data_IF_078562800378
#
_entry.id   IF_078562800378
#
_cell.length_a   1.000
_cell.length_b   1.000
_cell.length_c   1.000
_cell.angle_alpha   90.00
_cell.angle_beta   90.00
_cell.angle_gamma   90.00
#
_symmetry.space_group_name_H-M   'P 1'
#
loop_
_entity.id
_entity.type
_entity.pdbx_description
1 polymer ?
#
# COMPACT_ATOMS: atom_id res chain seq x y z
N UNK A 1 16.17 20.67 6.62
CA UNK A 1 15.85 20.96 5.70
C UNK A 1 14.42 20.81 6.11
N UNK A 2 13.04 21.75 5.79
CA UNK A 2 11.49 20.87 5.90
C UNK A 2 10.95 20.05 4.55
N UNK A 3 10.31 18.85 4.75
CA UNK A 3 9.81 17.80 4.32
C UNK A 3 9.49 18.59 2.38
N UNK A 4 7.98 19.79 2.67
CA UNK A 4 7.48 20.09 1.47
C UNK A 4 8.81 21.15 0.90
N UNK A 5 9.82 21.27 1.24
CA UNK A 5 11.21 21.79 0.46
C UNK A 5 11.92 20.96 -0.60
N UNK A 6 12.27 19.57 0.57
CA UNK A 6 12.25 18.32 0.03
C UNK A 6 11.99 17.77 -1.34
N UNK A 7 10.33 18.14 -1.35
CA UNK A 7 9.53 17.67 -2.56
C UNK A 7 9.57 18.17 -3.21
N UNK A 8 9.61 19.87 -3.17
CA UNK A 8 10.23 20.98 -4.34
C UNK A 8 11.56 20.88 -4.80
N UNK A 9 12.31 20.61 -4.13
CA UNK A 9 13.77 19.96 -4.59
C UNK A 9 13.54 18.72 -5.69
N UNK A 10 13.25 17.64 -5.78
CA UNK A 10 12.92 16.90 -6.11
C UNK A 10 12.35 16.87 -7.34
N UNK A 11 11.70 17.71 -7.52
CA UNK A 11 10.67 18.05 -8.45
C UNK A 11 11.44 18.87 -9.57
N UNK A 12 12.05 19.55 -9.11
CA UNK A 12 13.00 20.75 -9.88
C UNK A 12 14.11 19.84 -10.69
N UNK A 13 14.87 18.71 -9.67
CA UNK A 13 15.61 18.15 -9.85
C UNK A 13 15.38 17.09 -11.35
N UNK A 14 13.88 16.41 -10.72
CA UNK A 14 13.34 15.49 -12.14
C UNK A 14 12.93 15.96 -13.38
N UNK A 15 12.51 17.46 -13.00
CA UNK A 15 12.48 18.30 -14.21
C UNK A 15 12.94 18.35 -15.23
N UNK A 16 14.24 18.64 -14.47
CA UNK A 16 15.70 18.38 -15.35
C UNK A 16 15.81 17.53 -16.31
N UNK A 17 15.92 16.13 -15.38
CA UNK A 17 16.22 15.15 -16.17
C UNK A 17 15.72 13.49 -16.22
N UNK A 18 14.43 13.97 -15.24
CA UNK A 18 13.84 12.41 -15.42
C UNK A 18 13.46 11.76 -16.98
N UNK A 19 12.86 13.21 -17.93
CA UNK A 19 12.71 12.04 -18.96
C UNK A 19 13.64 12.04 -19.75
N UNK A 20 14.83 12.66 -19.80
CA UNK A 20 15.67 12.62 -20.87
C UNK A 20 16.94 11.56 -20.55
N UNK A 21 17.19 11.61 -19.35
CA UNK A 21 18.12 10.65 -18.32
C UNK A 21 17.85 9.67 -17.68
N UNK A 22 16.40 9.26 -17.77
CA UNK A 22 15.15 7.52 -17.27
C UNK A 22 15.86 8.39 -16.02
N UNK A 23 15.81 9.33 -15.17
CA UNK A 23 15.91 9.03 -13.82
C UNK A 23 14.69 9.46 -12.83
N UNK A 24 14.22 8.73 -11.81
CA UNK A 24 13.16 8.59 -10.96
C UNK A 24 13.58 8.63 -9.52
N UNK A 25 12.56 9.72 -8.95
CA UNK A 25 12.26 9.61 -7.64
C UNK A 25 12.22 8.20 -7.01
N UNK A 26 13.28 8.02 -5.91
CA UNK A 26 13.84 6.47 -5.30
C UNK A 26 13.89 6.61 -4.19
N UNK A 27 14.14 5.40 -2.90
CA UNK A 27 14.44 5.50 -2.21
C UNK A 27 12.67 5.88 -1.04
N UNK A 28 13.17 6.45 0.02
CA UNK A 28 12.11 6.77 0.87
C UNK A 28 10.98 7.83 0.73
N UNK A 29 11.51 8.84 -0.23
CA UNK A 29 10.80 9.56 -1.11
C UNK A 29 9.56 8.74 -1.59
N UNK A 30 10.03 8.13 -2.39
CA UNK A 30 9.59 6.86 -3.01
C UNK A 30 8.27 6.34 -2.83
N UNK A 31 8.88 5.81 -1.58
CA UNK A 31 7.52 5.12 -0.82
C UNK A 31 6.80 6.17 0.14
N UNK A 32 6.85 7.40 0.02
CA UNK A 32 6.26 8.05 0.64
C UNK A 32 5.52 8.98 -0.79
N UNK A 33 5.66 8.71 -1.79
CA UNK A 33 4.80 8.75 -2.78
C UNK A 33 3.57 7.80 -3.41
N UNK A 34 4.25 6.43 -2.83
CA UNK A 34 3.57 5.16 -2.98
C UNK A 34 2.24 5.66 -1.97
N UNK A 35 2.57 5.92 -0.98
CA UNK A 35 1.77 5.73 0.34
C UNK A 35 2.26 4.20 1.43
N UNK A 36 3.74 4.30 0.93
CA UNK A 36 4.07 3.01 1.91
C UNK A 36 5.62 3.52 2.88
N UNK A 37 5.67 4.70 3.71
CA UNK A 37 6.39 5.39 4.32
C UNK A 37 5.63 6.53 4.97
N UNK A 38 6.15 5.98 6.76
CA UNK A 38 5.37 7.35 7.33
C UNK A 38 6.35 7.94 8.03
N UNK A 39 7.65 7.36 7.96
CA UNK A 39 8.69 8.31 8.96
C UNK A 39 9.17 9.15 8.12
N UNK A 40 9.85 10.71 8.19
CA UNK A 40 10.39 11.40 7.86
C UNK A 40 11.27 10.82 6.87
N UNK A 41 11.53 11.92 5.80
CA UNK A 41 12.56 11.73 4.74
C UNK A 41 13.66 12.15 4.89
N UNK A 42 14.89 11.40 4.95
CA UNK A 42 16.15 12.20 5.29
C UNK A 42 16.91 12.96 4.20
N UNK A 43 16.90 11.82 2.66
CA UNK A 43 17.59 12.44 1.58
C UNK A 43 16.77 12.27 0.31
N UNK A 44 17.06 12.66 -0.43
CA UNK A 44 16.37 12.77 -1.91
C UNK A 44 17.50 11.65 -2.77
N UNK A 45 16.56 10.31 -3.37
CA UNK A 45 17.19 9.62 -4.23
C UNK A 45 16.67 9.80 -5.08
N UNK A 46 17.92 10.09 -6.74
CA UNK A 46 17.45 10.22 -8.05
C UNK A 46 17.95 8.97 -8.17
N UNK A 47 17.61 7.57 -9.31
CA UNK A 47 18.13 6.38 -9.75
C UNK A 47 17.64 6.66 -11.01
N UNK A 48 18.81 6.12 -11.91
CA UNK A 48 18.68 6.20 -13.32
C UNK A 48 18.86 4.40 -13.97
N UNK A 49 18.53 4.08 -14.67
CA UNK A 49 18.74 3.10 -15.71
C UNK A 49 20.08 2.68 -16.07
N UNK A 50 21.04 1.89 -15.78
CA UNK A 50 22.31 2.38 -15.99
C UNK A 50 22.76 1.47 -17.83
N UNK A 51 21.63 1.05 -18.25
CA UNK A 51 22.12 0.39 -19.88
C UNK A 51 21.18 1.51 -21.18
N UNK A 52 20.50 2.81 -20.46
CA UNK A 52 20.23 3.87 -21.02
C UNK A 52 21.23 4.40 -21.66
N UNK A 53 22.73 4.70 -21.81
CA UNK A 53 23.58 5.22 -22.16
C UNK A 53 23.66 6.86 -21.59
N UNK A 54 23.02 6.93 -20.42
CA UNK A 54 22.89 8.15 -19.31
C UNK A 54 24.11 8.88 -19.23
N UNK A 55 24.35 10.07 -19.74
CA UNK A 55 25.05 11.09 -19.51
C UNK A 55 25.38 11.28 -18.05
N UNK A 56 25.95 10.72 -17.02
CA UNK A 56 25.16 11.05 -15.96
C UNK A 56 26.10 12.19 -15.48
N UNK A 57 27.31 12.80 -16.12
CA UNK A 57 28.14 13.85 -15.79
C UNK A 57 27.22 15.22 -16.18
N UNK A 58 26.87 15.29 -17.57
CA UNK A 58 25.80 16.39 -18.20
C UNK A 58 24.29 16.35 -17.37
N UNK A 59 23.88 15.38 -17.07
CA UNK A 59 22.59 14.88 -16.22
C UNK A 59 22.60 15.95 -14.57
N UNK A 60 23.90 15.77 -13.76
CA UNK A 60 24.40 16.08 -12.87
C UNK A 60 24.48 17.59 -13.08
N UNK A 61 25.03 17.90 -13.62
CA UNK A 61 25.22 19.11 -14.10
C UNK A 61 24.10 20.08 -14.62
N UNK A 62 22.83 19.51 -15.17
CA UNK A 62 21.76 20.01 -15.44
C UNK A 62 20.99 20.39 -14.03
N UNK A 63 20.56 19.13 -13.69
CA UNK A 63 20.66 19.18 -12.17
C UNK A 63 21.02 20.62 -11.08
N UNK A 64 22.30 20.64 -11.13
CA UNK A 64 22.75 21.77 -10.26
C UNK A 64 22.26 22.99 -11.04
N UNK A 65 22.54 23.38 -12.17
CA UNK A 65 22.14 23.97 -13.26
C UNK A 65 20.77 24.83 -12.31
N UNK A 66 19.75 24.09 -12.89
CA UNK A 66 18.50 23.91 -12.54
C UNK A 66 18.11 24.30 -11.01
N UNK A 67 18.71 23.61 -9.80
CA UNK A 67 18.58 24.11 -8.54
C UNK A 67 18.92 25.18 -8.31
N UNK A 68 20.29 25.66 -8.96
CA UNK A 68 20.83 27.08 -8.88
C UNK A 68 19.59 28.32 -9.71
N UNK A 69 18.98 28.17 -10.29
CA UNK A 69 18.17 28.96 -11.46
C UNK A 69 17.18 29.08 -10.27
N UNK A 70 16.77 28.13 -9.85
CA UNK A 70 15.48 28.36 -8.63
C UNK A 70 16.24 29.15 -7.02
N UNK A 71 17.58 28.90 -7.40
CA UNK A 71 17.28 29.74 -5.90
C UNK A 71 19.00 29.34 -5.01
N UNK A 72 19.23 27.60 -4.93
CA UNK A 72 19.50 27.22 -4.09
C UNK A 72 21.11 27.17 -4.15
N UNK A 73 21.92 26.72 -3.19
CA UNK A 73 23.26 26.50 -3.73
C UNK A 73 23.58 25.39 -3.50
N UNK A 74 24.21 24.76 -4.52
CA UNK A 74 24.60 23.39 -5.05
C UNK A 74 25.52 23.21 -4.66
N UNK A 75 26.45 22.00 -3.99
CA UNK A 75 27.92 21.92 -3.86
C UNK A 75 27.66 19.92 -4.21
N UNK A 76 28.64 19.62 -5.13
CA UNK A 76 29.19 18.45 -5.27
C UNK A 76 30.07 17.55 -4.07
N UNK A 77 29.32 16.98 -3.25
CA UNK A 77 29.84 16.16 -2.18
C UNK A 77 30.89 15.16 -2.09
N UNK A 78 30.30 14.42 -2.89
CA UNK A 78 31.10 12.92 -3.52
C UNK A 78 30.33 12.57 -4.42
N UNK A 79 31.51 12.04 -5.76
CA UNK A 79 31.72 11.31 -6.87
C UNK A 79 32.12 10.11 -6.64
N UNK A 80 31.50 9.00 -7.28
CA UNK A 80 31.95 7.59 -7.65
C UNK A 80 31.46 6.39 -8.46
N UNK A 81 31.63 5.59 -8.91
CA UNK A 81 31.37 4.63 -9.83
C UNK A 81 31.88 5.09 -11.24
N UNK A 82 33.25 5.56 -11.16
CA UNK A 82 33.26 6.34 -12.43
C UNK A 82 32.63 7.64 -12.98
N UNK A 83 32.69 8.33 -12.48
CA UNK A 83 31.50 9.48 -12.39
C UNK A 83 29.99 9.45 -12.66
N UNK A 84 30.03 7.97 -12.65
CA UNK A 84 27.99 7.68 -12.73
C UNK A 84 27.04 8.10 -11.40
N UNK A 85 27.64 8.12 -10.40
CA UNK A 85 27.26 8.49 -9.01
C UNK A 85 27.76 9.60 -8.46
N UNK A 86 27.14 10.26 -7.61
CA UNK A 86 27.40 11.53 -6.79
C UNK A 86 26.14 11.56 -5.61
N UNK A 87 26.48 12.30 -4.80
CA UNK A 87 25.78 12.95 -3.96
C UNK A 87 25.84 15.00 -3.98
N UNK A 88 24.75 15.43 -4.40
CA UNK A 88 24.69 17.20 -3.95
C UNK A 88 23.90 17.35 -2.86
N UNK A 89 25.09 18.16 -2.12
CA UNK A 89 24.45 18.97 -0.40
C UNK A 89 23.84 19.90 -1.54
N UNK A 90 22.50 20.32 -1.06
CA UNK A 90 21.40 21.26 -1.79
C UNK A 90 21.25 22.49 0.13
N UNK A 91 21.18 23.33 -0.32
CA UNK A 91 21.23 24.39 0.75
C UNK A 91 20.52 25.96 -0.03
N UNK A 92 19.35 25.97 0.75
CA UNK A 92 18.77 27.29 0.68
C UNK A 92 20.03 28.53 1.14
N UNK A 93 20.38 29.23 0.69
CA UNK A 93 21.10 30.75 0.84
C UNK A 93 20.29 31.35 2.17
N UNK A 94 19.63 31.37 2.09
CA UNK A 94 18.37 32.60 2.95
C UNK A 94 18.37 31.93 4.63
N UNK A 95 18.55 30.19 4.28
CA UNK A 95 18.10 29.61 5.90
C UNK A 95 19.47 28.43 6.73
N UNK A 96 20.26 29.69 6.35
CA UNK A 96 21.91 29.14 6.95
C UNK A 96 21.56 27.98 8.51
N UNK A 97 20.68 28.69 9.33
CA UNK A 97 20.35 27.72 10.55
C UNK A 97 19.58 25.75 10.28
N UNK A 98 19.62 25.94 8.33
CA UNK A 98 19.10 24.73 8.02
C UNK A 98 20.15 24.12 7.45
N UNK A 99 20.18 22.31 8.37
CA UNK A 99 21.10 21.60 7.41
C UNK A 99 20.59 21.16 6.12
N UNK A 100 21.83 21.27 5.28
CA UNK A 100 21.70 21.02 3.74
C UNK A 100 20.99 19.79 3.29
N UNK A 101 20.10 19.22 2.56
CA UNK A 101 19.55 17.81 1.59
C UNK A 101 20.73 17.54 0.86
N UNK A 102 20.56 16.13 1.01
CA UNK A 102 21.59 15.39 -0.13
C UNK A 102 20.86 14.85 -0.90
N UNK A 103 20.87 15.33 -2.55
CA UNK A 103 20.15 14.47 -3.47
C UNK A 103 21.80 13.18 -3.64
N UNK A 104 21.03 12.23 -3.68
CA UNK A 104 22.42 11.11 -3.94
C UNK A 104 20.97 10.61 -5.75
N UNK A 105 22.02 10.80 -6.76
CA UNK A 105 22.11 10.67 -7.55
C UNK A 105 23.13 9.51 -8.35
N UNK A 106 22.27 8.10 -8.58
CA UNK A 106 23.19 6.74 -8.61
C UNK A 106 22.36 5.80 -9.59
N UNK A 107 23.00 5.31 -10.65
CA UNK A 107 22.88 4.08 -11.57
C UNK A 107 21.91 3.27 -10.94
N UNK A 108 20.80 2.70 -11.00
CA UNK A 108 20.12 1.34 -10.27
C UNK A 108 19.59 0.67 -11.39
N UNK A 109 19.74 -0.81 -11.35
CA UNK A 109 18.79 -1.38 -12.71
C UNK A 109 17.01 -1.46 -11.67
N UNK A 110 16.11 -0.30 -12.57
CA UNK A 110 14.91 -0.17 -11.86
C UNK A 110 14.28 -1.41 -13.34
N UNK A 111 13.79 -2.17 -12.85
CA UNK A 111 13.21 -3.49 -13.85
C UNK A 111 11.65 -3.11 -14.29
N UNK A 112 11.12 -2.24 -13.84
CA UNK A 112 9.23 -1.72 -14.41
C UNK A 112 9.80 -0.23 -14.90
N UNK A 113 8.93 0.46 -15.22
CA UNK A 113 8.77 1.65 -15.67
C UNK A 113 8.03 2.53 -14.48
N UNK A 114 9.12 3.33 -14.24
CA UNK A 114 8.93 4.67 -13.43
C UNK A 114 7.03 5.04 -13.34
N UNK A 115 6.52 4.98 -12.13
CA UNK A 115 5.11 5.38 -11.86
C UNK A 115 4.90 6.97 -12.13
N UNK A 116 4.08 7.60 -13.28
CA UNK A 116 3.78 9.17 -12.42
C UNK A 116 2.86 9.10 -11.44
N UNK A 117 3.03 9.64 -10.49
CA UNK A 117 2.12 10.03 -9.30
C UNK A 117 2.36 11.65 -9.02
N UNK A 118 1.56 12.37 -9.47
CA UNK A 118 1.07 14.22 -8.93
C UNK A 118 2.33 14.86 -10.26
N UNK A 119 2.48 13.80 -11.49
CA UNK A 119 3.56 14.74 -12.32
C UNK A 119 4.79 14.35 -12.18
N UNK A 120 5.40 13.72 -11.01
CA UNK A 120 6.58 12.86 -10.44
C UNK A 120 6.89 11.15 -10.60
N UNK A 121 8.26 11.57 -11.89
CA UNK A 121 8.52 9.88 -12.11
C UNK A 121 9.13 9.23 -11.05
N UNK A 122 8.14 8.48 -10.46
CA UNK A 122 8.66 7.87 -9.05
C UNK A 122 8.84 6.29 -9.62
N UNK A 123 10.08 5.65 -8.61
CA UNK A 123 10.33 4.41 -8.79
C UNK A 123 8.96 3.22 -8.63
N UNK A 124 9.08 2.52 -9.50
CA UNK A 124 7.89 1.32 -8.72
C UNK A 124 8.12 0.74 -7.95
N UNK A 125 6.65 0.08 -7.04
CA UNK A 125 6.57 0.20 -6.09
C UNK A 125 7.86 -1.78 -5.93
N UNK A 126 7.66 -2.19 -7.45
CA UNK A 126 8.37 -3.50 -6.91
C UNK A 126 9.67 -3.54 -7.00
N UNK A 127 10.36 -2.50 -7.64
CA UNK A 127 11.99 -1.78 -7.30
C UNK A 127 12.15 -1.31 -6.37
N UNK A 128 11.57 -0.49 -5.64
CA UNK A 128 11.46 -0.33 -4.30
C UNK A 128 11.48 -1.41 -2.97
N UNK A 129 10.29 -2.13 -3.69
CA UNK A 129 10.45 -3.67 -2.54
C UNK A 129 11.82 -3.99 -2.74
N UNK A 130 12.75 -4.55 -3.54
CA UNK A 130 13.67 -4.96 -4.49
C UNK A 130 14.85 -4.53 -3.72
N UNK A 131 14.79 -2.89 -4.02
CA UNK A 131 15.78 -2.28 -3.55
C UNK A 131 16.10 -2.49 -2.10
N UNK A 132 15.13 -2.27 -1.35
CA UNK A 132 14.69 -2.58 -0.21
C UNK A 132 15.47 -3.59 0.72
N UNK A 133 15.00 -4.19 0.06
CA UNK A 133 15.68 -6.45 0.39
C UNK A 133 17.06 -6.14 0.26
N UNK A 134 17.51 -6.12 -1.06
CA UNK A 134 19.22 -5.15 -1.11
C UNK A 134 19.71 -4.95 -0.52
N UNK A 135 19.09 -4.00 0.26
CA UNK A 135 20.00 -2.86 1.26
C UNK A 135 19.74 -3.58 2.80
N UNK A 136 19.05 -4.29 3.08
CA UNK A 136 18.81 -5.40 3.58
C UNK A 136 19.85 -6.02 4.14
N UNK A 137 20.29 -6.72 3.29
CA UNK A 137 21.30 -7.95 2.41
C UNK A 137 22.62 -7.58 2.79
N UNK A 138 22.76 -6.20 2.40
CA UNK A 138 23.88 -5.64 2.33
C UNK A 138 24.31 -4.62 3.33
N UNK A 139 23.39 -4.24 4.43
CA UNK A 139 23.94 -3.19 5.71
C UNK A 139 22.59 -3.39 6.57
N UNK A 140 23.02 -3.19 7.99
CA UNK A 140 22.22 -3.15 9.10
C UNK A 140 21.89 -1.68 9.69
N UNK A 141 20.77 -0.98 8.71
CA UNK A 141 20.66 0.22 9.22
C UNK A 141 19.13 0.21 9.11
N UNK A 142 18.64 0.55 10.25
CA UNK A 142 17.18 0.76 11.18
C UNK A 142 16.26 1.45 10.06
N UNK A 143 16.74 2.46 9.20
CA UNK A 143 15.35 2.92 8.12
C UNK A 143 15.41 1.83 7.36
N UNK A 144 15.83 1.01 6.93
CA UNK A 144 15.76 0.20 6.05
C UNK A 144 14.25 -0.98 6.67
N UNK A 145 14.85 -1.70 8.16
CA UNK A 145 13.97 -2.08 8.42
C UNK A 145 12.39 -1.87 9.05
N UNK A 146 12.70 -0.68 9.32
CA UNK A 146 11.20 0.68 9.35
C UNK A 146 10.39 0.13 7.78
N UNK A 147 11.55 0.55 7.04
CA UNK A 147 10.69 0.93 5.29
C UNK A 147 10.46 -1.27 5.14
N UNK A 148 10.89 -1.80 5.31
CA UNK A 148 10.83 -3.33 5.18
C UNK A 148 9.32 -3.69 5.87
N UNK A 149 9.38 -3.38 7.24
CA UNK A 149 8.17 -3.62 7.94
C UNK A 149 7.03 -3.09 7.43
N UNK A 150 6.98 -1.81 7.29
CA UNK A 150 6.01 -0.77 6.37
C UNK A 150 5.47 -0.80 5.58
N UNK A 151 5.99 -1.30 4.50
CA UNK A 151 5.89 -1.79 3.16
C UNK A 151 5.18 -3.52 3.43
N UNK A 152 5.32 -4.49 3.82
CA UNK A 152 4.84 -6.05 4.23
C UNK A 152 3.64 -5.79 4.93
N UNK A 153 3.60 -4.48 6.05
CA UNK A 153 2.46 -4.31 6.84
C UNK A 153 1.43 -3.70 5.60
N UNK A 154 1.65 -2.67 4.86
CA UNK A 154 0.47 -1.78 3.69
C UNK A 154 0.67 -3.22 2.36
N UNK A 155 1.85 -3.86 1.94
CA UNK A 155 0.97 -4.69 0.67
C UNK A 155 0.86 -6.11 0.97
N UNK A 156 1.12 -6.88 2.60
CA UNK A 156 1.13 -7.48 2.22
C UNK A 156 2.29 -8.62 2.35
N UNK A 157 2.56 -9.78 3.15
CA UNK A 157 3.62 -10.48 2.55
C UNK A 157 3.46 -11.71 1.60
N UNK A 158 2.49 -11.83 1.18
CA UNK A 158 2.44 -12.23 -0.04
C UNK A 158 3.09 -11.56 -1.56
N UNK A 159 2.35 -10.42 -1.23
CA UNK A 159 2.60 -9.61 -2.69
C UNK A 159 4.44 -9.15 -2.06
N UNK A 160 4.68 -9.27 -0.99
CA UNK A 160 6.24 -8.67 -1.04
C UNK A 160 6.97 -10.21 -1.24
N UNK A 161 6.62 -11.11 -1.10
CA UNK A 161 7.13 -12.01 -1.37
C UNK A 161 7.17 -12.43 -2.78
N UNK A 162 6.05 -12.30 -3.50
CA UNK A 162 5.90 -12.12 -5.17
C UNK A 162 6.74 -11.47 -6.00
N UNK A 163 7.08 -10.08 -5.10
CA UNK A 163 8.32 -8.96 -6.13
C UNK A 163 9.22 -9.59 -5.48
N UNK A 164 9.83 -9.88 -4.70
CA UNK A 164 11.28 -10.57 -4.25
C UNK A 164 11.26 -11.79 -5.05
N UNK A 165 10.65 -12.77 -5.17
CA UNK A 165 10.69 -13.91 -5.96
C UNK A 165 10.74 -13.69 -7.16
N UNK A 166 9.88 -12.54 -8.13
CA UNK A 166 10.09 -12.11 -9.28
C UNK A 166 11.65 -11.56 -9.72
N UNK A 167 12.39 -11.60 -8.78
CA UNK A 167 14.02 -10.97 -9.18
C UNK A 167 14.63 -11.75 -9.37
N UNK A 168 15.18 -11.41 -10.99
CA UNK A 168 16.13 -12.53 -11.89
C UNK A 168 17.59 -12.66 -10.99
N UNK A 169 17.88 -11.94 -10.13
CA UNK A 169 18.90 -11.79 -9.38
C UNK A 169 18.65 -11.62 -7.70
N UNK A 170 17.81 -12.49 -7.37
CA UNK A 170 16.95 -12.43 -5.72
C UNK A 170 17.95 -12.61 -4.84
N UNK A 171 18.25 -11.86 -4.04
CA UNK A 171 19.67 -11.71 -2.72
C UNK A 171 19.25 -13.31 -2.17
N UNK A 172 20.08 -13.85 -2.10
CA UNK A 172 20.19 -15.30 -1.06
C UNK A 172 19.74 -15.21 -0.07
N UNK A 173 18.42 -16.19 0.21
CA UNK A 173 17.09 -15.78 1.15
C UNK A 173 17.89 -16.35 2.22
N UNK A 174 18.77 -17.31 2.19
CA UNK A 174 19.67 -17.35 3.51
C UNK A 174 20.85 -16.36 3.92
N UNK A 175 20.93 -15.76 3.41
CA UNK A 175 21.71 -14.47 3.45
C UNK A 175 20.75 -13.33 4.07
N UNK A 176 19.42 -13.62 3.00
CA UNK A 176 18.53 -12.23 3.25
C UNK A 176 17.87 -12.73 4.97
N UNK A 177 17.30 -13.91 5.24
CA UNK A 177 16.84 -13.88 6.48
C UNK A 177 18.13 -14.05 7.87
N UNK A 178 19.01 -14.25 7.63
CA UNK A 178 20.21 -14.14 8.61
C UNK A 178 20.28 -12.50 8.83
N UNK A 179 20.16 -11.61 7.71
CA UNK A 179 20.05 -10.33 8.27
C UNK A 179 18.82 -9.92 8.59
N UNK A 180 17.85 -9.96 7.91
CA UNK A 180 16.71 -9.48 8.89
C UNK A 180 16.34 -9.93 10.11
N UNK A 181 17.22 -11.18 10.65
CA UNK A 181 17.53 -11.16 12.18
C UNK A 181 18.31 -10.44 13.00
N UNK A 182 18.67 -9.87 12.58
CA UNK A 182 19.56 -8.50 12.53
C UNK A 182 18.92 -7.16 13.45
N UNK A 183 17.60 -6.87 12.97
CA UNK A 183 16.67 -6.26 13.54
C UNK A 183 17.01 -6.13 14.85
N UNK A 184 17.07 -7.87 15.52
CA UNK A 184 17.12 -7.79 17.01
C UNK A 184 18.42 -6.89 17.60
N UNK A 185 19.35 -6.72 16.94
CA UNK A 185 20.34 -5.82 17.44
C UNK A 185 20.36 -4.69 17.46
N UNK A 186 19.98 -3.94 16.69
CA UNK A 186 19.54 -2.51 16.61
C UNK A 186 19.09 -1.99 17.70
N UNK A 187 19.74 -0.78 18.33
CA UNK A 187 18.97 -0.21 19.84
C UNK A 187 18.23 1.01 19.25
N UNK A 188 17.43 1.14 20.27
CA UNK A 188 16.56 2.02 19.95
C UNK A 188 16.91 3.20 19.66
N UNK A 189 17.77 3.99 20.19
CA UNK A 189 18.29 5.00 19.62
C UNK A 189 18.48 4.81 18.53
N UNK A 190 18.81 4.06 17.36
CA UNK A 190 18.73 4.12 16.07
C UNK A 190 17.40 4.26 15.39
N UNK A 191 16.46 3.68 15.69
CA UNK A 191 15.19 4.04 15.57
C UNK A 191 14.59 5.21 15.56
N UNK A 192 14.90 6.34 16.75
CA UNK A 192 14.79 6.62 17.17
C UNK A 192 15.10 8.64 16.71
N UNK A 193 16.11 8.04 15.42
CA UNK A 193 16.74 9.35 14.55
C UNK A 193 15.59 9.42 13.22
N UNK A 194 14.72 8.24 13.00
CA UNK A 194 13.69 8.31 12.52
C UNK A 194 12.21 8.29 12.89
N UNK A 195 12.12 9.45 13.96
CA UNK A 195 10.74 9.25 14.48
C UNK A 195 10.20 8.35 15.20
N UNK A 196 10.67 7.10 15.11
CA UNK A 196 10.06 5.53 15.92
C UNK A 196 10.54 5.17 16.71
N UNK A 197 9.88 5.44 17.65
CA UNK A 197 9.52 5.35 19.36
C UNK A 197 9.89 3.62 19.95
N UNK A 198 10.39 3.56 20.77
CA UNK A 198 10.89 1.93 21.57
C UNK A 198 9.56 1.20 20.92
N UNK A 199 8.01 1.69 21.51
CA UNK A 199 6.77 1.03 20.97
C UNK A 199 6.31 0.11 19.34
N UNK A 200 7.44 1.35 18.77
CA UNK A 200 7.04 1.21 17.17
C UNK A 200 8.17 0.27 16.70
N UNK A 201 9.38 0.66 17.77
CA UNK A 201 10.61 -0.25 17.28
C UNK A 201 10.65 -1.27 17.86
N UNK A 202 9.68 -1.84 18.61
CA UNK A 202 9.69 -3.17 19.28
C UNK A 202 8.51 -3.80 17.94
N UNK A 203 7.44 -3.30 17.84
CA UNK A 203 6.57 -3.94 16.49
C UNK A 203 7.48 -3.92 15.24
N UNK A 204 8.74 -3.06 14.72
CA UNK A 204 9.10 -3.57 13.84
C UNK A 204 9.98 -4.49 14.01
N UNK A 205 10.58 -4.80 14.91
CA UNK A 205 11.31 -6.21 15.30
C UNK A 205 10.37 -7.27 14.79
N UNK A 206 9.26 -7.45 15.79
CA UNK A 206 8.54 -8.36 16.12
C UNK A 206 7.95 -8.50 14.36
N UNK A 207 7.21 -7.75 13.50
CA UNK A 207 7.18 -8.08 12.36
C UNK A 207 8.01 -8.92 11.45
N UNK A 208 9.14 -7.92 11.41
CA UNK A 208 10.60 -8.79 11.10
C UNK A 208 11.34 -9.55 10.94
N UNK A 209 11.07 -10.08 12.57
CA UNK A 209 11.72 -11.73 13.13
C UNK A 209 10.43 -12.40 12.40
N UNK A 210 9.28 -12.06 12.31
CA UNK A 210 8.18 -12.92 12.00
C UNK A 210 7.94 -13.78 10.61
N UNK A 211 8.52 -12.26 9.53
CA UNK A 211 8.65 -12.54 8.63
C UNK A 211 10.03 -13.36 8.35
N UNK A 212 10.97 -13.26 8.83
CA UNK A 212 12.15 -14.16 8.68
C UNK A 212 11.90 -15.31 9.46
N UNK A 213 10.76 -15.68 10.24
CA UNK A 213 10.91 -17.02 10.65
C UNK A 213 9.97 -17.98 10.00
N UNK A 214 8.80 -17.52 8.73
CA UNK A 214 8.22 -17.81 7.94
C UNK A 214 8.81 -18.10 6.54
N UNK A 215 10.12 -17.13 6.57
CA UNK A 215 10.55 -17.55 5.06
C UNK A 215 11.72 -18.77 5.37
N UNK A 216 11.12 -19.85 4.87
CA UNK A 216 11.46 -21.19 5.31
C UNK A 216 13.27 -21.30 5.15
N UNK A 217 13.68 -22.69 6.03
CA UNK A 217 14.98 -22.73 5.75
C UNK A 217 15.73 -23.32 4.24
N UNK A 218 15.91 -22.36 3.41
CA UNK A 218 16.97 -23.00 2.43
C UNK A 218 17.53 -24.01 2.98
N UNK A 219 17.02 -25.19 1.75
CA UNK A 219 18.13 -26.24 1.93
C UNK A 219 19.34 -26.27 3.33
N UNK A 220 19.88 -27.45 4.07
CA UNK A 220 20.79 -27.27 4.97
C UNK A 220 22.17 -27.12 4.39
N UNK A 221 22.93 -25.92 4.60
CA UNK A 221 23.89 -25.70 4.75
C UNK A 221 24.98 -26.82 4.46
N UNK A 222 25.62 -27.57 3.97
CA UNK A 222 26.59 -29.24 4.33
C UNK A 222 27.86 -28.55 5.18
N UNK A 223 28.23 -27.65 5.18
CA UNK A 223 28.63 -26.89 6.27
C UNK A 223 28.74 -26.17 7.70
N UNK A 224 27.40 -26.29 8.24
CA UNK A 224 26.92 -26.14 9.22
C UNK A 224 27.61 -27.45 10.21
N UNK A 225 28.31 -27.35 11.23
CA UNK A 225 28.99 -28.24 11.45
C UNK A 225 27.91 -28.39 13.09
N UNK A 226 27.33 -29.86 13.26
CA UNK A 226 26.29 -30.22 14.49
C UNK A 226 26.48 -29.35 16.01
N UNK A 227 25.11 -29.00 15.87
CA UNK A 227 25.24 -29.43 17.50
C UNK A 227 23.65 -29.49 17.91
N UNK A 228 23.33 -31.07 17.90
CA UNK A 228 22.06 -31.52 18.06
C UNK A 228 21.05 -30.97 19.25
N UNK A 229 19.70 -31.02 19.26
CA UNK A 229 19.00 -30.74 20.05
C UNK A 229 17.89 -30.26 19.39
N UNK A 230 16.92 -31.21 19.61
CA UNK A 230 14.93 -31.31 19.04
C UNK A 230 14.52 -29.63 19.29
N UNK A 231 13.45 -29.58 17.94
CA UNK A 231 13.29 -28.34 17.96
C UNK A 231 12.41 -27.49 18.77
N UNK A 232 13.23 -26.22 18.94
CA UNK A 232 12.82 -25.37 19.84
C UNK A 232 12.27 -24.10 19.49
N UNK A 233 10.75 -23.53 19.60
CA UNK A 233 10.33 -22.32 19.40
C UNK A 233 9.21 -22.41 19.33
N UNK A 234 7.80 -23.26 19.57
CA UNK A 234 6.51 -23.19 19.73
C UNK A 234 6.45 -24.07 20.59
N UNK A 235 5.65 -23.61 21.88
CA UNK A 235 5.56 -24.83 22.83
C UNK A 235 4.06 -24.75 21.93
N UNK A 236 3.98 -26.22 21.90
CA UNK A 236 2.48 -26.68 21.77
C UNK A 236 1.73 -25.96 22.66
N UNK A 237 0.29 -25.37 22.16
CA UNK A 237 -0.45 -24.78 23.00
C UNK A 237 -0.91 -26.52 23.88
N UNK A 238 -1.62 -25.99 24.91
CA UNK A 238 -2.06 -27.04 25.71
C UNK A 238 -3.36 -26.94 25.54
N UNK A 239 -4.23 -28.28 25.67
CA UNK A 239 -5.03 -28.98 25.30
C UNK A 239 -6.04 -27.40 25.32
N UNK A 240 -6.34 -27.82 26.81
CA UNK A 240 -7.28 -25.70 27.30
C UNK A 240 -7.30 -24.90 26.74
N UNK A 241 -5.74 -24.17 26.63
CA UNK A 241 -5.34 -23.01 26.16
C UNK A 241 -5.94 -22.87 24.60
N UNK A 242 -6.04 -24.19 23.88
CA UNK A 242 -6.82 -24.21 22.17
C UNK A 242 -8.26 -24.29 22.43
N UNK A 243 -8.52 -24.67 23.37
CA UNK A 243 -10.33 -24.79 23.47
C UNK A 243 -11.11 -23.22 23.94
N UNK A 244 -10.06 -22.96 25.10
CA UNK A 244 -10.59 -21.25 25.34
C UNK A 244 -10.48 -19.99 24.21
N UNK A 245 -9.38 -20.72 23.13
CA UNK A 245 -9.40 -19.69 22.25
C UNK A 245 -10.44 -19.49 21.32
N UNK A 246 -10.94 -21.09 21.13
CA UNK A 246 -11.60 -21.56 19.99
C UNK A 246 -12.66 -20.83 20.10
N UNK A 247 -13.10 -20.95 21.33
CA UNK A 247 -14.42 -20.33 21.81
C UNK A 247 -14.28 -18.87 22.03
N UNK A 248 -13.51 -18.36 22.10
CA UNK A 248 -13.49 -17.29 22.07
C UNK A 248 -13.47 -16.66 20.79
N UNK A 249 -13.11 -16.93 19.61
CA UNK A 249 -12.99 -16.78 18.11
C UNK A 249 -14.16 -17.16 17.67
N UNK A 250 -15.18 -18.29 18.13
CA UNK A 250 -16.42 -19.01 18.06
C UNK A 250 -17.39 -18.11 18.48
N UNK A 251 -17.15 -17.71 19.25
CA UNK A 251 -18.21 -16.21 19.80
C UNK A 251 -18.27 -15.22 19.31
N UNK A 252 -17.54 -14.60 18.55
CA UNK A 252 -17.08 -13.66 18.40
C UNK A 252 -17.40 -13.47 16.29
N UNK A 253 -17.84 -12.53 15.71
CA UNK A 253 -18.41 -12.04 14.55
C UNK A 253 -16.88 -12.55 13.42
N UNK A 254 -17.21 -12.59 12.16
CA UNK A 254 -16.56 -13.06 10.97
C UNK A 254 -15.33 -12.38 11.58
N UNK A 255 -15.05 -10.73 11.98
CA UNK A 255 -14.00 -10.15 12.07
C UNK A 255 -13.43 -11.07 13.18
N UNK A 256 -13.37 -11.87 14.04
CA UNK A 256 -12.52 -12.60 15.06
C UNK A 256 -11.90 -13.69 13.82
N UNK A 257 -12.02 -14.31 12.88
CA UNK A 257 -11.29 -14.33 12.06
C UNK A 257 -10.29 -13.89 11.24
N UNK A 258 -9.98 -12.28 11.65
CA UNK A 258 -9.55 -11.68 10.51
C UNK A 258 -8.46 -11.25 11.52
N UNK A 259 -6.97 -11.08 10.94
CA UNK A 259 -5.78 -10.92 11.31
C UNK A 259 -6.09 -9.43 12.00
N UNK A 260 -4.60 -8.76 12.97
CA UNK A 260 -4.69 -7.73 13.08
C UNK A 260 -4.77 -6.58 11.93
N UNK A 261 -4.26 -6.76 11.08
CA UNK A 261 -4.06 -5.99 9.74
C UNK A 261 -4.81 -5.79 9.07
N UNK A 262 -6.08 -7.54 8.68
CA UNK A 262 -7.17 -6.96 7.82
C UNK A 262 -8.39 -6.42 8.84
N UNK A 263 -8.47 -6.44 9.76
CA UNK A 263 -8.85 -5.72 11.01
C UNK A 263 -8.77 -4.10 11.03
N UNK A 264 -7.55 -3.83 10.62
CA UNK A 264 -7.09 -2.31 10.44
C UNK A 264 -7.80 -2.13 9.24
N UNK A 265 -6.91 -2.07 8.18
CA UNK A 265 -7.61 -2.34 6.83
C UNK A 265 -9.02 -2.23 6.21
N UNK A 266 -9.64 -3.34 7.07
CA UNK A 266 -10.98 -2.99 6.46
C UNK A 266 -11.97 -2.44 7.51
N UNK A 267 -11.72 -2.21 8.43
CA UNK A 267 -11.80 -0.48 9.56
C UNK A 267 -11.61 0.72 8.67
N UNK A 268 -10.27 0.83 8.13
CA UNK A 268 -10.05 2.21 7.74
C UNK A 268 -10.67 2.41 6.17
N UNK A 269 -10.73 1.47 5.48
CA UNK A 269 -11.41 0.94 3.93
C UNK A 269 -13.12 1.37 4.40
N UNK A 270 -13.66 0.51 5.14
CA UNK A 270 -15.20 1.05 5.58
C UNK A 270 -15.36 2.48 5.75
N UNK A 271 -14.48 2.90 6.74
CA UNK A 271 -14.91 4.07 7.06
C UNK A 271 -14.69 5.39 5.80
N UNK A 272 -13.54 4.87 5.28
CA UNK A 272 -13.26 5.53 3.65
C UNK A 272 -14.43 5.87 2.90
N UNK A 273 -14.93 4.65 2.15
CA UNK A 273 -15.77 4.09 1.86
C UNK A 273 -17.43 4.62 1.88
N UNK A 274 -17.73 4.67 3.40
CA UNK A 274 -18.73 5.34 4.04
C UNK A 274 -18.82 6.89 3.78
N UNK A 275 -17.52 7.48 4.17
CA UNK A 275 -17.38 9.21 4.06
C UNK A 275 -17.64 9.52 2.64
N UNK A 276 -17.05 8.30 1.46
CA UNK A 276 -17.47 8.86 -0.05
C UNK A 276 -18.58 8.45 -0.46
N UNK A 277 -19.41 7.39 0.31
CA UNK A 277 -21.53 7.34 0.12
C UNK A 277 -21.48 8.27 0.10
N UNK A 278 -21.35 8.53 1.97
CA UNK A 278 -22.13 9.67 2.16
C UNK A 278 -22.22 11.46 1.28
N UNK A 279 -20.93 11.50 0.89
CA UNK A 279 -20.55 13.02 0.20
C UNK A 279 -21.50 12.96 -0.77
N UNK A 280 -21.60 11.56 -1.73
CA UNK A 280 -22.37 11.74 -3.09
C UNK A 280 -23.71 11.17 -2.75
N UNK A 281 -24.22 11.10 -1.34
CA UNK A 281 -26.21 11.06 -0.87
C UNK A 281 -25.72 12.81 -0.88
N UNK A 282 -25.33 13.30 -0.23
CA UNK A 282 -25.46 14.45 -0.08
C UNK A 282 -25.32 15.35 -1.13
N UNK A 283 -24.52 14.93 -2.33
CA UNK A 283 -24.50 16.13 -3.79
C UNK A 283 -25.61 15.81 -4.15
N UNK A 284 -26.42 14.30 -4.31
CA UNK A 284 -27.65 13.76 -4.89
C UNK A 284 -28.68 14.73 -3.95
N UNK A 285 -28.74 14.58 -2.99
CA UNK A 285 -29.57 15.22 -2.02
C UNK A 285 -29.86 16.90 -2.32
N UNK A 286 -28.71 17.46 -2.83
CA UNK A 286 -28.62 19.04 -3.09
C UNK A 286 -29.06 19.13 -4.35
N UNK A 287 -28.79 17.84 -5.32
CA UNK A 287 -29.42 17.98 -7.03
C UNK A 287 -30.74 18.08 -6.82
N UNK A 288 -31.28 16.94 -6.24
CA UNK A 288 -32.42 16.60 -5.96
C UNK A 288 -33.70 17.39 -5.69
N UNK A 289 -33.23 18.16 -4.73
CA UNK A 289 -33.56 19.69 -3.90
C UNK A 289 -33.39 20.64 -5.28
N UNK A 290 -32.68 21.10 -6.25
CA UNK A 290 -32.74 22.09 -6.82
C UNK A 290 -33.88 21.75 -7.82
N UNK A 291 -33.91 20.38 -8.42
CA UNK A 291 -34.56 19.81 -9.30
C UNK A 291 -35.96 19.64 -8.62
N UNK A 292 -36.33 19.58 -7.57
CA UNK A 292 -37.44 20.06 -7.30
C UNK A 292 -38.12 21.01 -7.26
N UNK A 293 -37.24 21.89 -6.52
CA UNK A 293 -37.36 23.45 -6.75
C UNK A 293 -38.06 24.55 -7.59
N UNK A 294 -36.84 23.76 -8.95
CA UNK A 294 -37.15 24.19 -10.39
C UNK A 294 -38.47 23.65 -10.36
N UNK A 295 -38.89 22.03 -10.73
CA UNK A 295 -40.04 21.54 -11.37
C UNK A 295 -41.26 22.36 -10.34
N UNK A 296 -41.38 22.68 -9.42
CA UNK A 296 -42.40 23.82 -8.82
C UNK A 296 -42.43 25.08 -9.17
N UNK A 297 -41.10 25.86 -9.48
CA UNK A 297 -41.34 27.18 -9.78
C UNK A 297 -41.65 26.93 -11.28
N UNK A 298 -41.27 26.27 -12.14
CA UNK A 298 -41.80 26.32 -13.55
C UNK A 298 -43.46 25.69 -13.56
N UNK A 299 -44.01 25.67 -12.45
CA UNK A 299 -45.73 25.07 -12.58
C UNK A 299 -45.52 23.91 -12.90
N UNK A 300 -44.39 22.83 -12.67
CA UNK A 300 -44.90 21.39 -13.22
C UNK A 300 -43.83 20.96 -14.15
N UNK A 301 -42.75 21.74 -14.18
CA UNK A 301 -42.08 21.24 -14.97
C UNK A 301 -40.95 22.16 -16.07
N UNK A 302 -39.70 22.43 -16.19
CA UNK A 302 -39.47 23.45 -17.41
C UNK A 302 -39.58 23.35 -19.04
N UNK A 303 -39.00 21.68 -19.30
CA UNK A 303 -39.51 21.14 -20.44
C UNK A 303 -41.42 21.47 -20.85
N UNK A 304 -42.06 20.99 -19.51
CA UNK A 304 -43.43 20.90 -19.35
C UNK A 304 -44.07 22.54 -20.05
N UNK A 305 -43.50 23.33 -19.48
CA UNK A 305 -43.63 25.05 -19.63
C UNK A 305 -43.35 25.44 -20.60
N UNK A 306 -42.32 25.10 -21.22
CA UNK A 306 -41.77 25.48 -22.39
C UNK A 306 -42.51 24.67 -23.56
N UNK A 307 -43.21 23.39 -24.03
CA UNK A 307 -43.90 22.57 -24.36
C UNK A 307 -45.46 23.59 -24.92
N UNK A 308 -46.00 23.54 -23.37
CA UNK A 308 -47.17 24.25 -23.33
C UNK A 308 -46.97 25.74 -23.65
N UNK A 309 -45.67 26.54 -23.95
CA UNK A 309 -46.09 27.70 -24.44
C UNK A 309 -45.68 27.90 -26.18
N UNK A 310 -44.99 26.63 -26.24
CA UNK A 310 -45.18 25.95 -27.70
C UNK A 310 -46.34 25.43 -28.14
N UNK A 311 -46.91 25.46 -27.68
CA UNK A 311 -48.58 25.15 -28.07
C UNK A 311 -48.57 23.34 -28.38
N UNK A 312 -47.75 22.76 -27.73
CA UNK A 312 -47.40 21.49 -27.64
C UNK A 312 -49.40 20.88 -27.17
N UNK A 313 -49.75 19.67 -28.08
CA UNK A 313 -50.54 18.35 -26.83
C UNK A 313 -50.51 18.40 -25.46
N UNK A 314 -51.29 18.38 -24.91
CA UNK A 314 -51.45 18.03 -23.50
C UNK A 314 -51.20 16.94 -23.28
N UNK A 315 -51.09 16.12 -24.16
CA UNK A 315 -50.76 14.53 -23.42
C UNK A 315 -49.00 14.43 -23.37
N UNK A 316 -48.34 15.69 -24.66
CA UNK A 316 -46.72 15.54 -24.84
C UNK A 316 -46.71 16.56 -23.36
N UNK A 317 -47.27 17.44 -23.16
CA UNK A 317 -47.30 18.35 -21.85
C UNK A 317 -46.49 17.16 -20.68
N UNK A 318 -48.03 16.62 -20.25
CA UNK A 318 -47.92 15.90 -19.25
C UNK A 318 -46.80 14.51 -19.29
N UNK A 319 -46.57 13.62 -20.25
CA UNK A 319 -45.94 13.24 -20.38
C UNK A 319 -44.03 14.26 -19.59
N UNK A 320 -43.79 15.13 -20.34
CA UNK A 320 -42.51 15.94 -20.22
C UNK A 320 -42.80 16.49 -18.27
N UNK A 321 -43.71 16.28 -18.19
CA UNK A 321 -43.50 16.65 -16.43
C UNK A 321 -43.64 15.49 -15.65
N UNK A 322 -44.49 14.10 -15.86
CA UNK A 322 -44.08 13.10 -15.39
C UNK A 322 -42.70 12.28 -15.74
N UNK A 323 -41.81 13.13 -16.43
CA UNK A 323 -40.16 12.21 -16.70
C UNK A 323 -39.71 13.54 -15.58
N UNK A 324 -39.93 14.63 -15.93
CA UNK A 324 -38.70 15.42 -14.83
C UNK A 324 -39.15 15.35 -13.14
N UNK A 325 -40.19 14.66 -12.96
CA UNK A 325 -40.88 14.33 -11.72
C UNK A 325 -40.34 12.58 -11.01
N UNK A 326 -40.54 11.98 -12.55
CA UNK A 326 -39.16 11.02 -11.94
C UNK A 326 -38.12 11.08 -12.18
N UNK A 327 -37.26 12.08 -12.42
CA UNK A 327 -36.19 12.47 -12.50
C UNK A 327 -35.75 12.45 -10.89
N UNK A 328 -36.11 13.56 -10.14
CA UNK A 328 -36.43 14.29 -8.92
C UNK A 328 -36.19 12.94 -8.17
N UNK A 329 -37.85 11.89 -8.23
CA UNK A 329 -38.13 10.37 -7.34
C UNK A 329 -36.24 9.81 -7.60
N UNK A 330 -36.23 9.48 -8.75
CA UNK A 330 -34.58 8.79 -9.13
C UNK A 330 -33.75 8.97 -8.33
N UNK A 331 -33.61 10.45 -7.82
CA UNK A 331 -32.23 11.22 -7.51
C UNK A 331 -32.13 10.80 -6.26
N UNK A 332 -33.28 11.14 -5.22
CA UNK A 332 -33.85 11.11 -4.06
C UNK A 332 -33.37 9.69 -3.66
N UNK A 333 -34.36 8.77 -4.60
CA UNK A 333 -34.07 6.80 -4.23
C UNK A 333 -32.50 7.20 -4.09
N UNK A 334 -31.64 7.49 -5.04
CA UNK A 334 -30.52 7.12 -5.09
C UNK A 334 -29.20 8.02 -3.74
N UNK A 335 -29.92 8.55 -3.35
CA UNK A 335 -29.96 9.45 -2.17
C UNK A 335 -29.74 8.53 -0.94
N UNK A 336 -30.73 8.04 -0.53
CA UNK A 336 -31.65 7.67 0.15
C UNK A 336 -30.94 5.70 0.28
N UNK A 337 -30.52 5.32 -0.97
CA UNK A 337 -29.49 4.16 -0.74
C UNK A 337 -28.24 4.15 -0.74
N UNK A 338 -27.34 5.32 -1.27
CA UNK A 338 -26.35 5.71 -0.36
C UNK A 338 -25.70 6.14 0.63
N UNK A 339 -27.24 6.62 1.66
CA UNK A 339 -27.00 6.74 2.87
C UNK A 339 -27.33 5.12 3.60
N UNK A 340 -27.94 4.57 2.78
CA UNK A 340 -28.09 2.83 3.37
C UNK A 340 -26.87 2.24 3.63
N UNK A 341 -25.87 2.33 2.55
CA UNK A 341 -24.45 1.53 2.24
C UNK A 341 -23.57 2.30 3.32
N UNK A 342 -23.83 4.22 2.99
CA UNK A 342 -22.84 4.43 4.42
C UNK A 342 -22.89 3.91 5.65
N UNK A 343 -24.35 3.72 6.08
CA UNK A 343 -24.80 2.64 7.53
C UNK A 343 -23.97 1.56 7.79
N UNK A 344 -23.97 1.05 6.74
CA UNK A 344 -23.68 -0.82 6.69
C UNK A 344 -22.35 -0.59 6.86
N UNK A 345 -21.40 0.22 5.90
CA UNK A 345 -19.96 0.45 5.88
C UNK A 345 -19.18 0.83 7.25
N UNK A 346 -20.09 2.00 8.13
CA UNK A 346 -19.70 2.40 9.50
C UNK A 346 -19.65 1.34 10.17
N UNK A 347 -21.18 0.90 10.14
CA UNK A 347 -21.10 -0.42 11.19
C UNK A 347 -19.93 -1.75 10.97
N UNK A 348 -20.02 -1.87 9.65
CA UNK A 348 -18.27 -2.87 9.66
C UNK A 348 -17.21 -2.29 9.89
N UNK A 349 -16.88 -1.06 9.94
CA UNK A 349 -15.95 -0.03 10.60
C UNK A 349 -15.76 -0.19 12.62
N UNK A 350 -17.19 -0.09 12.85
CA UNK A 350 -17.22 -0.33 14.39
C UNK A 350 -17.02 -1.71 14.61
N UNK A 351 -17.59 -2.75 14.01
CA UNK A 351 -17.59 -4.00 14.11
C UNK A 351 -15.89 -4.78 14.47
N UNK A 352 -15.06 -3.80 13.36
CA UNK A 352 -13.44 -4.31 13.36
C UNK A 352 -12.64 -3.44 14.48
N UNK A 353 -13.30 -2.58 15.04
CA UNK A 353 -12.74 -1.36 16.24
C UNK A 353 -13.13 -2.33 17.27
N UNK A 354 -14.14 -3.00 17.85
CA UNK A 354 -14.54 -3.83 18.56
C UNK A 354 -13.75 -4.95 18.87
N UNK A 355 -13.54 -5.60 17.56
CA UNK A 355 -12.80 -6.36 17.89
C UNK A 355 -11.44 -6.15 18.16
N UNK A 356 -10.47 -5.44 17.06
CA UNK A 356 -9.67 -4.79 17.71
C UNK A 356 -9.06 -4.67 19.46
N UNK A 357 -10.32 -3.59 19.93
CA UNK A 357 -10.53 -3.05 21.65
C UNK A 357 -10.10 -4.64 22.46
N UNK A 358 -11.10 -5.63 22.20
CA UNK A 358 -11.38 -6.86 22.55
C UNK A 358 -9.61 -7.98 22.82
N UNK A 359 -9.28 -7.30 21.33
CA UNK A 359 -7.45 -8.16 21.57
C UNK A 359 -6.79 -7.55 22.21
N UNK A 360 -7.38 -6.03 22.46
CA UNK A 360 -6.16 -5.52 23.19
C UNK A 360 -6.02 -5.49 24.93
N UNK A 361 -7.20 -6.26 25.34
CA UNK A 361 -7.37 -6.62 26.83
C UNK A 361 -6.82 -7.93 26.84
N UNK A 362 -6.51 -8.64 26.23
CA UNK A 362 -5.55 -10.35 26.09
C UNK A 362 -4.39 -10.00 26.37
N UNK A 363 -4.13 -11.24 27.09
CA UNK A 363 -2.54 -11.56 27.66
C UNK A 363 -1.83 -12.16 26.04
N UNK A 364 -0.30 -11.72 26.32
CA UNK A 364 0.34 -12.26 25.21
C UNK A 364 0.22 -14.07 24.99
N UNK A 365 0.09 -14.21 25.87
CA UNK A 365 0.13 -15.95 25.77
C UNK A 365 -1.46 -16.73 24.97
N UNK A 366 -2.73 -15.35 25.41
CA UNK A 366 -4.15 -15.63 25.04
C UNK A 366 -3.77 -15.58 23.52
N UNK A 367 -3.19 -14.09 22.87
CA UNK A 367 -2.94 -13.69 22.00
C UNK A 367 -2.35 -14.61 20.86
N UNK A 368 -1.52 -15.17 21.80
CA UNK A 368 -0.71 -16.09 20.34
C UNK A 368 -1.63 -17.07 20.26
N UNK A 369 -2.03 -17.66 21.42
CA UNK A 369 -3.46 -18.92 21.46
C UNK A 369 -4.21 -18.72 20.12
N UNK A 370 -4.99 -17.57 20.05
CA UNK A 370 -5.83 -17.40 18.83
C UNK A 370 -5.17 -16.78 17.59
N UNK A 371 -4.08 -16.30 17.51
CA UNK A 371 -3.42 -16.40 16.46
C UNK A 371 -3.15 -17.69 15.86
N UNK A 372 -2.90 -18.76 16.33
CA UNK A 372 -2.62 -20.06 16.15
C UNK A 372 -4.20 -20.52 15.49
N UNK A 373 -4.92 -20.68 16.77
CA UNK A 373 -6.16 -21.28 16.17
C UNK A 373 -6.84 -20.41 14.94
N UNK A 374 -6.70 -19.07 14.99
CA UNK A 374 -7.43 -18.33 13.46
C UNK A 374 -6.55 -19.38 12.60
N UNK A 375 -5.20 -19.34 12.38
CA UNK A 375 -4.80 -19.41 11.19
C UNK A 375 -5.42 -21.17 11.03
N UNK A 376 -5.57 -21.95 11.93
CA UNK A 376 -6.16 -23.08 11.59
C UNK A 376 -7.24 -22.96 10.91
N UNK A 377 -8.56 -22.69 11.15
CA UNK A 377 -9.38 -22.44 11.11
C UNK A 377 -9.66 -21.85 9.59
N UNK A 378 -9.02 -20.75 9.27
CA UNK A 378 -8.79 -19.94 7.92
C UNK A 378 -7.93 -21.24 7.21
N UNK A 379 -7.04 -22.38 7.37
CA UNK A 379 -6.55 -23.18 6.30
C UNK A 379 -7.26 -23.65 6.55
N UNK A 380 -8.13 -24.55 6.92
CA UNK A 380 -9.07 -25.59 6.98
C UNK A 380 -10.50 -24.93 6.29
N UNK A 381 -11.39 -23.64 5.86
CA UNK A 381 -11.63 -22.91 5.36
C UNK A 381 -10.95 -23.07 4.00
N UNK A 382 -10.04 -22.42 3.59
CA UNK A 382 -9.46 -22.23 2.34
C UNK A 382 -9.53 -23.65 2.05
N UNK A 383 -9.24 -25.18 2.72
CA UNK A 383 -8.99 -26.39 2.04
C UNK A 383 -10.05 -26.84 1.51
N UNK A 384 -11.41 -26.28 2.19
CA UNK A 384 -12.97 -26.77 2.03
C UNK A 384 -13.55 -25.59 0.84
N UNK A 385 -12.85 -24.51 0.18
CA UNK A 385 -13.07 -23.63 -0.84
C UNK A 385 -12.12 -23.89 -1.98
N UNK A 386 -10.98 -24.72 -1.79
CA UNK A 386 -10.66 -25.51 -3.10
C UNK A 386 -11.57 -26.30 -3.94
N UNK A 387 -12.23 -26.06 -4.77
CA UNK A 387 -12.89 -27.45 -5.91
C UNK A 387 -11.85 -28.55 -5.75
N UNK A 388 -11.37 -29.68 -5.40
CA UNK A 388 -10.60 -30.58 -4.87
C UNK A 388 -10.05 -30.71 -7.19
N UNK A 389 -8.76 -30.78 -7.56
CA UNK A 389 -8.41 -30.99 -9.00
C UNK A 389 -8.94 -32.06 -9.64
N UNK A 390 -9.83 -33.04 -8.38
CA UNK A 390 -10.49 -33.94 -9.53
C UNK A 390 -11.97 -33.80 -9.51
N UNK A 391 -12.67 -32.91 -8.78
CA UNK A 391 -14.07 -32.51 -8.91
C UNK A 391 -13.89 -31.76 -10.71
N UNK A 392 -12.77 -30.75 -10.35
CA UNK A 392 -12.80 -30.27 -11.79
C UNK A 392 -12.65 -31.19 -13.36
N UNK A 393 -11.59 -31.80 -12.82
CA UNK A 393 -11.17 -33.14 -13.53
C UNK A 393 -12.81 -33.90 -14.14
N UNK A 394 -12.92 -34.24 -13.31
CA UNK A 394 -14.26 -35.32 -13.40
C UNK A 394 -15.40 -34.38 -14.10
N UNK A 395 -15.52 -33.31 -14.02
CA UNK A 395 -16.55 -32.59 -15.07
C UNK A 395 -16.06 -32.56 -16.10
N UNK A 396 -15.02 -32.21 -16.55
CA UNK A 396 -14.31 -32.08 -18.03
C UNK A 396 -14.73 -33.58 -18.46
N UNK A 397 -14.32 -34.63 -18.10
CA UNK A 397 -14.48 -35.62 -18.70
C UNK A 397 -16.00 -36.24 -18.60
N UNK A 398 -16.58 -35.46 -18.17
CA UNK A 398 -18.44 -36.08 -18.39
C UNK A 398 -18.91 -34.92 -19.69
N UNK A 399 -18.55 -34.25 -20.42
CA UNK A 399 -18.80 -33.05 -21.20
C UNK A 399 -19.03 -33.85 -22.67
N UNK A 400 -20.22 -34.17 -23.14
CA UNK A 400 -20.71 -34.52 -24.28
C UNK A 400 -19.98 -34.08 -25.47
N UNK A 401 -19.86 -34.85 -26.69
CA UNK A 401 -18.84 -34.56 -27.85
C UNK A 401 -19.23 -33.13 -28.18
N UNK A 402 -20.72 -32.61 -28.12
CA UNK A 402 -21.00 -31.58 -28.76
C UNK A 402 -20.18 -30.06 -28.28
N UNK A 403 -19.99 -30.10 -27.07
CA UNK A 403 -19.31 -29.08 -25.72
C UNK A 403 -17.75 -28.60 -26.13
N UNK A 404 -17.22 -29.99 -26.66
CA UNK A 404 -15.79 -29.83 -26.96
C UNK A 404 -15.44 -28.83 -28.25
N UNK A 405 -16.45 -28.99 -29.32
CA UNK A 405 -16.11 -27.76 -30.29
C UNK A 405 -16.11 -26.48 -30.19
N UNK A 406 -16.39 -26.01 -28.91
CA UNK A 406 -17.02 -24.40 -28.88
C UNK A 406 -15.47 -23.69 -27.91
N UNK A 407 -14.22 -24.56 -27.57
CA UNK A 407 -13.58 -24.35 -26.82
C UNK A 407 -11.78 -24.36 -28.01
N UNK A 408 -12.46 -24.12 -29.18
CA UNK A 408 -11.76 -24.34 -30.19
C UNK A 408 -11.66 -23.30 -31.55
N UNK A 409 -12.77 -22.69 -31.15
CA UNK A 409 -12.96 -21.03 -32.22
C UNK A 409 -12.87 -19.97 -31.13
#
# INVERSE_FOLDING_TARGET
MHEDEKWRIARIALDAVGERYDYALAGSMALRAHGLAERPVDDIDLFNMPDTGTDAVQARAEVIAALTAAGYQVEVEKVWAMDQAANLGVRDPERLDVAPVTIQMVPMEMRYFPADIDGIRVMSVQDCVQMKAEAVAWRTEAKDYVDLSEMNAMLGAEVVDEYLAANPHPVNEVVFRSQLGKVAEIPDEKFAVYAVDAFKAAEVRQNILSWAGELAPAKPNPLAVDAAGPAAGISALLPDQAEEAADRIAENSPQSLMTDHELMVTGAKSRQLADAAEAVAEESEREAKWMRDNFEASGGGSLASSLRDMGADDEIVQRAANSEREDVERKEARAQELRGQANELRGQADLAKTEVARRSELTPEERAAETVIRREINGQVAAQAEPTRASVMARATAATPHQQRAVRA
#
